data_IF_177133574271
#
_entry.id   IF_177133574271
#
_cell.length_a   1.000
_cell.length_b   1.000
_cell.length_c   1.000
_cell.angle_alpha   90.00
_cell.angle_beta   90.00
_cell.angle_gamma   90.00
#
_symmetry.space_group_name_H-M   'P 1'
#
loop_
_entity.id
_entity.type
_entity.pdbx_description
1 polymer ?
#
# COMPACT_ATOMS: atom_id res chain seq x y z
N UNK A 1 29.36 -13.02 7.30
CA UNK A 1 28.58 -13.15 7.34
C UNK A 1 26.90 -12.79 7.17
N UNK A 2 26.02 -13.44 6.12
CA UNK A 2 24.90 -12.76 5.73
C UNK A 2 23.83 -11.99 6.68
N UNK A 3 23.69 -10.99 6.86
CA UNK A 3 23.00 -9.92 7.70
C UNK A 3 21.78 -10.49 7.00
N UNK A 4 20.65 -10.66 8.01
CA UNK A 4 19.07 -10.63 7.75
C UNK A 4 18.81 -11.74 8.36
N UNK A 5 17.56 -11.96 8.38
CA UNK A 5 16.68 -12.65 8.54
C UNK A 5 16.74 -13.92 8.02
N UNK A 6 16.51 -15.61 8.68
CA UNK A 6 17.37 -16.71 7.86
C UNK A 6 15.79 -17.11 6.88
N UNK A 7 16.11 -17.25 6.03
CA UNK A 7 15.06 -18.61 5.26
C UNK A 7 15.56 -20.03 5.54
N UNK A 8 14.51 -20.46 6.33
CA UNK A 8 15.40 -21.88 6.84
C UNK A 8 15.10 -23.00 5.93
N UNK A 9 14.51 -22.96 4.56
CA UNK A 9 14.00 -23.72 3.60
C UNK A 9 15.31 -23.81 2.50
N UNK A 10 16.34 -23.10 2.53
CA UNK A 10 17.25 -23.01 1.54
C UNK A 10 18.51 -22.47 2.04
N UNK A 11 19.60 -22.44 1.14
CA UNK A 11 21.22 -21.68 1.73
C UNK A 11 20.61 -20.55 1.71
N UNK A 12 21.06 -19.55 2.71
CA UNK A 12 21.13 -18.18 2.57
C UNK A 12 22.59 -17.56 2.10
N UNK A 13 21.96 -16.59 0.57
CA UNK A 13 23.23 -16.00 0.22
C UNK A 13 23.96 -14.97 0.76
N UNK A 14 25.07 -14.93 0.37
CA UNK A 14 26.49 -14.00 1.47
C UNK A 14 26.08 -12.65 0.58
N UNK A 15 25.78 -11.63 0.66
CA UNK A 15 25.71 -10.52 -0.23
C UNK A 15 26.70 -9.77 0.04
N UNK A 16 27.45 -10.11 1.41
CA UNK A 16 28.51 -9.53 1.82
C UNK A 16 29.90 -9.97 0.71
N UNK A 17 30.06 -10.79 -0.21
CA UNK A 17 30.47 -11.32 -1.19
C UNK A 17 30.66 -10.73 -2.38
N UNK A 18 31.73 -9.78 -2.51
CA UNK A 18 31.82 -8.76 -3.75
C UNK A 18 31.50 -9.89 -5.15
N UNK A 19 31.86 -10.89 -5.08
CA UNK A 19 31.46 -12.42 -6.14
C UNK A 19 29.95 -11.99 -6.35
N UNK A 20 29.63 -12.72 -5.06
CA UNK A 20 28.03 -12.57 -5.30
C UNK A 20 27.26 -10.90 -5.95
N UNK A 21 27.63 -10.46 -5.54
CA UNK A 21 26.87 -8.69 -5.61
C UNK A 21 27.51 -8.68 -7.13
N UNK A 22 28.46 -9.11 -7.86
CA UNK A 22 28.91 -8.64 -9.05
C UNK A 22 27.92 -9.49 -9.87
N UNK A 23 28.00 -10.58 -9.74
CA UNK A 23 27.42 -11.95 -10.51
C UNK A 23 25.33 -11.78 -10.68
N UNK A 24 25.26 -10.89 -9.44
CA UNK A 24 23.31 -10.55 -9.51
C UNK A 24 23.67 -9.52 -9.96
N UNK A 25 24.51 -8.55 -10.16
CA UNK A 25 24.09 -7.33 -10.97
C UNK A 25 24.33 -7.25 -12.35
N UNK A 26 25.27 -8.34 -12.80
CA UNK A 26 25.43 -9.02 -14.27
C UNK A 26 23.97 -9.50 -14.79
N UNK A 27 23.45 -10.49 -13.71
CA UNK A 27 22.02 -11.07 -13.86
C UNK A 27 20.86 -10.04 -14.03
N UNK A 28 20.89 -9.47 -13.44
CA UNK A 28 19.53 -8.07 -13.30
C UNK A 28 19.86 -7.58 -14.62
N UNK A 29 21.11 -6.92 -15.16
CA UNK A 29 21.49 -6.15 -16.66
C UNK A 29 21.08 -6.99 -17.53
N UNK A 30 20.91 -8.55 -17.71
CA UNK A 30 21.15 -9.00 -18.29
C UNK A 30 19.08 -9.63 -18.07
N UNK A 31 18.34 -9.76 -17.17
CA UNK A 31 17.06 -9.28 -17.39
C UNK A 31 16.52 -8.34 -17.89
N UNK A 32 17.28 -7.01 -17.55
CA UNK A 32 16.49 -5.94 -18.77
C UNK A 32 17.19 -5.41 -19.58
N UNK A 33 18.24 -5.48 -19.69
CA UNK A 33 18.70 -5.06 -21.30
C UNK A 33 18.65 -6.31 -22.36
N UNK A 34 18.71 -7.57 -22.22
CA UNK A 34 18.06 -8.59 -23.28
C UNK A 34 16.63 -9.70 -23.52
N UNK A 35 16.10 -9.00 -22.02
CA UNK A 35 15.00 -9.81 -21.48
C UNK A 35 13.59 -8.54 -21.59
N UNK A 36 14.17 -7.64 -21.47
CA UNK A 36 12.95 -6.76 -21.80
C UNK A 36 12.20 -6.01 -20.18
N UNK A 37 12.76 -6.68 -19.23
CA UNK A 37 11.69 -5.84 -18.11
C UNK A 37 12.79 -4.84 -17.11
N UNK A 38 11.26 -4.11 -16.94
CA UNK A 38 11.75 -2.97 -16.99
C UNK A 38 11.71 -2.49 -15.20
N UNK A 39 11.49 -3.31 -13.86
CA UNK A 39 11.33 -3.25 -13.16
C UNK A 39 11.62 -4.57 -11.96
N UNK A 40 11.84 -4.30 -10.73
CA UNK A 40 12.32 -5.39 -9.76
C UNK A 40 10.84 -5.86 -8.63
N UNK A 41 9.96 -6.76 -7.99
CA UNK A 41 9.72 -6.94 -7.18
C UNK A 41 10.99 -8.07 -6.28
N UNK A 42 11.60 -7.17 -4.83
CA UNK A 42 12.70 -8.14 -4.55
C UNK A 42 11.78 -8.76 -3.40
N UNK A 43 12.04 -10.14 -3.08
CA UNK A 43 11.31 -10.79 -2.70
C UNK A 43 12.26 -11.40 -1.53
N UNK A 44 11.55 -11.20 -0.27
CA UNK A 44 11.50 -11.73 0.92
C UNK A 44 13.21 -10.49 1.32
N UNK A 45 13.24 -9.23 1.40
CA UNK A 45 13.88 -7.86 2.20
C UNK A 45 14.59 -7.76 3.00
N UNK A 46 13.79 -8.72 3.80
CA UNK A 46 14.27 -8.43 5.57
C UNK A 46 15.79 -9.92 5.27
N UNK A 47 15.34 -10.61 4.55
CA UNK A 47 16.89 -11.83 4.23
C UNK A 47 18.51 -10.79 3.83
N UNK A 48 18.33 -9.84 3.57
CA UNK A 48 19.40 -9.21 3.46
C UNK A 48 19.45 -7.83 3.18
N UNK A 49 20.72 -7.29 3.50
CA UNK A 49 20.45 -5.41 3.48
C UNK A 49 20.02 -4.40 2.31
N UNK A 50 19.42 -3.49 2.96
CA UNK A 50 19.37 -2.65 2.24
C UNK A 50 20.12 -1.51 1.38
N UNK A 51 21.18 -1.88 1.77
CA UNK A 51 22.58 -1.21 0.98
C UNK A 51 22.88 -2.18 -0.09
N UNK A 52 22.61 -3.52 -0.06
CA UNK A 52 23.29 -4.03 -0.89
C UNK A 52 21.66 -4.27 -2.06
N UNK A 53 20.58 -4.01 -1.73
CA UNK A 53 19.41 -3.51 -2.84
C UNK A 53 19.44 -1.99 -3.52
N UNK A 54 20.32 -1.13 -2.76
CA UNK A 54 20.66 -0.06 -3.26
C UNK A 54 21.47 -0.08 -4.57
N UNK A 55 22.94 -1.03 -4.85
CA UNK A 55 23.75 -1.54 -5.51
C UNK A 55 22.81 -1.84 -6.84
N UNK A 56 22.16 -2.80 -6.23
CA UNK A 56 21.41 -4.02 -7.05
C UNK A 56 20.34 -3.03 -8.47
N UNK A 57 19.31 -2.04 -7.72
CA UNK A 57 18.58 -0.60 -8.26
C UNK A 57 20.02 -0.12 -9.52
N UNK A 58 20.92 0.65 -8.97
CA UNK A 58 21.62 1.96 -8.69
C UNK A 58 22.63 1.12 -10.32
N UNK A 59 22.34 0.10 -10.28
CA UNK A 59 23.78 -0.88 -11.22
C UNK A 59 22.34 -1.35 -12.48
N UNK A 60 21.39 -1.59 -12.09
CA UNK A 60 20.25 -2.23 -13.25
C UNK A 60 19.37 -0.85 -13.74
N UNK A 61 19.26 -0.26 -13.07
CA UNK A 61 18.77 1.51 -13.46
C UNK A 61 17.11 0.93 -13.58
N UNK A 62 16.52 0.46 -12.86
CA UNK A 62 14.70 -0.03 -13.40
C UNK A 62 13.85 1.39 -13.36
N UNK A 63 13.28 1.52 -13.83
CA UNK A 63 12.08 2.19 -14.01
C UNK A 63 11.62 1.91 -12.88
N UNK A 64 11.43 1.01 -11.64
CA UNK A 64 10.44 0.80 -10.32
C UNK A 64 11.19 -0.60 -9.96
N UNK A 65 11.29 -0.45 -8.64
CA UNK A 65 11.70 -1.28 -7.83
C UNK A 65 10.71 -1.39 -6.24
N UNK A 66 10.47 -2.68 -5.79
CA UNK A 66 9.84 -2.55 -4.66
C UNK A 66 10.22 -3.64 -3.97
N UNK A 67 10.38 -3.60 -2.47
CA UNK A 67 10.79 -4.37 -1.31
C UNK A 67 9.32 -5.01 -0.79
N UNK A 68 9.58 -6.48 -0.59
CA UNK A 68 8.56 -7.40 0.30
C UNK A 68 9.32 -7.11 2.00
N UNK A 69 8.88 -5.89 2.52
CA UNK A 69 9.47 -6.01 3.63
C UNK A 69 8.04 -6.06 4.48
N UNK A 70 8.21 -7.24 4.49
CA UNK A 70 7.13 -7.79 5.75
C UNK A 70 7.78 -8.81 7.38
N UNK A 71 6.99 -7.71 7.98
CA UNK A 71 7.32 -8.05 9.67
C UNK A 71 5.87 -8.48 10.29
N UNK A 72 6.22 -8.72 11.45
CA UNK A 72 4.71 -9.06 12.57
C UNK A 72 4.77 -7.43 12.85
N UNK A 73 3.37 -7.47 12.47
CA UNK A 73 2.56 -6.15 13.09
C UNK A 73 1.88 -6.19 15.14
N UNK A 74 2.06 -4.94 16.01
CA UNK A 74 1.59 -5.06 17.08
C UNK A 74 0.69 -4.97 17.28
N UNK A 75 0.52 -6.80 18.45
CA UNK A 75 -0.72 -6.62 18.64
C UNK A 75 -0.46 -6.59 20.31
N UNK A 76 -2.30 -6.52 21.17
CA UNK A 76 -2.13 -6.50 22.83
C UNK A 76 -3.54 -7.11 22.58
N UNK A 77 -3.35 -8.18 23.77
CA UNK A 77 -4.46 -9.57 23.99
C UNK A 77 -5.12 -9.95 22.80
N UNK A 78 -4.94 -10.05 21.93
CA UNK A 78 -4.77 -10.34 20.45
C UNK A 78 -5.94 -10.00 19.43
N UNK A 79 -5.80 -8.44 19.90
CA UNK A 79 -6.13 -7.18 18.65
C UNK A 79 -5.15 -6.64 18.39
N UNK A 80 -5.55 -6.12 17.22
CA UNK A 80 -4.15 -5.42 16.88
C UNK A 80 -3.91 -3.90 17.71
N UNK A 81 -2.69 -3.55 17.54
CA UNK A 81 -2.55 -2.04 18.65
C UNK A 81 -2.89 -1.35 17.81
N UNK A 82 -3.88 -0.30 18.08
CA UNK A 82 -3.91 1.28 17.20
C UNK A 82 -2.79 1.41 16.61
N UNK A 83 -1.92 1.98 17.65
CA UNK A 83 -0.30 2.48 16.92
C UNK A 83 0.27 1.52 16.63
N UNK A 84 0.82 1.50 15.19
CA UNK A 84 1.73 0.57 14.58
C UNK A 84 2.92 1.35 13.71
N UNK A 85 2.80 2.78 14.75
CA UNK A 85 4.17 3.34 14.15
C UNK A 85 5.86 2.27 14.44
N UNK A 86 6.25 1.64 15.39
CA UNK A 86 6.74 0.67 15.22
C UNK A 86 7.03 -0.03 14.17
N UNK A 87 5.82 -0.29 13.40
CA UNK A 87 5.96 -1.16 12.39
C UNK A 87 6.23 -0.69 10.66
N UNK A 88 5.56 0.85 10.67
CA UNK A 88 5.79 1.16 9.33
C UNK A 88 7.56 2.10 9.48
N UNK A 89 7.61 2.38 10.73
CA UNK A 89 9.01 2.30 10.64
C UNK A 89 9.92 1.92 10.50
N UNK A 90 10.02 0.34 10.52
CA UNK A 90 10.90 -0.70 10.06
C UNK A 90 10.50 -0.52 8.64
N UNK A 91 9.47 -0.72 8.04
CA UNK A 91 9.77 -0.42 6.31
C UNK A 91 10.13 0.31 6.02
N UNK A 92 9.96 2.29 6.57
CA UNK A 92 10.82 3.07 6.13
C UNK A 92 12.01 3.61 6.20
N UNK A 93 12.67 2.20 7.29
CA UNK A 93 14.18 2.38 8.13
C UNK A 93 14.63 1.35 6.65
N UNK A 94 14.19 0.35 6.12
CA UNK A 94 14.73 -0.28 4.90
C UNK A 94 14.68 0.61 4.06
N UNK A 95 14.21 0.98 3.32
CA UNK A 95 13.50 2.32 2.65
C UNK A 95 14.30 3.25 2.19
N UNK A 96 14.98 3.55 3.76
CA UNK A 96 16.52 4.48 3.91
C UNK A 96 17.88 3.78 3.39
N UNK A 97 17.62 2.58 4.03
CA UNK A 97 18.81 1.78 3.72
C UNK A 97 19.10 1.67 2.43
N UNK A 98 17.66 1.30 1.49
CA UNK A 98 18.00 1.76 -0.07
C UNK A 98 18.69 2.63 -0.34
N UNK A 99 19.03 4.22 0.25
CA UNK A 99 19.30 4.86 -0.45
C UNK A 99 17.90 5.72 -0.66
N UNK A 100 16.50 5.44 -0.48
CA UNK A 100 15.20 5.89 -0.69
C UNK A 100 15.35 5.39 -2.42
N UNK A 101 15.74 4.21 -2.65
CA UNK A 101 16.37 4.15 -4.54
C UNK A 101 14.87 2.69 -4.74
N UNK A 102 14.09 2.17 -3.50
CA UNK A 102 13.76 1.76 -3.54
C UNK A 102 12.24 2.15 -2.92
N UNK A 103 11.21 1.61 -3.56
CA UNK A 103 9.50 1.30 -2.76
C UNK A 103 9.49 0.26 -2.04
N UNK A 104 8.60 0.21 -0.72
CA UNK A 104 8.30 -0.85 -0.55
C UNK A 104 6.45 -1.47 0.01
N UNK A 105 5.86 -2.79 -0.06
CA UNK A 105 4.62 -2.75 0.22
C UNK A 105 4.45 -2.46 1.42
N UNK A 106 3.36 -1.48 1.31
CA UNK A 106 2.59 -0.99 2.45
C UNK A 106 1.78 -2.02 3.84
N UNK A 107 2.96 -3.24 4.11
CA UNK A 107 2.31 -3.87 5.09
C UNK A 107 1.35 -3.60 6.08
N UNK A 108 1.86 -2.60 6.75
CA UNK A 108 1.02 -1.38 7.65
C UNK A 108 -0.42 -1.24 7.18
N UNK A 109 -0.83 -0.27 6.03
CA UNK A 109 -1.83 -0.54 5.83
C UNK A 109 -2.62 -1.35 5.24
N UNK A 110 -2.07 -2.55 4.57
CA UNK A 110 -3.00 -3.87 4.53
C UNK A 110 -2.97 -4.54 6.04
N UNK A 111 -2.51 -4.41 7.02
CA UNK A 111 -3.38 -4.56 8.24
C UNK A 111 -3.92 -3.71 9.09
N UNK A 112 -4.26 -2.72 9.01
CA UNK A 112 -4.72 -2.07 9.76
C UNK A 112 -6.19 -2.21 8.88
N UNK A 113 -6.73 -1.84 7.72
CA UNK A 113 -7.51 -2.13 6.48
C UNK A 113 -8.35 -4.04 6.97
N UNK A 114 -7.22 -4.40 7.33
CA UNK A 114 -8.20 -5.79 7.72
C UNK A 114 -9.18 -5.45 9.27
N UNK A 115 -8.44 -4.63 9.98
CA UNK A 115 -9.22 -4.62 11.21
C UNK A 115 -10.30 -3.20 10.94
N UNK A 116 -9.54 -2.40 10.09
CA UNK A 116 -10.90 -0.98 10.20
C UNK A 116 -11.99 -1.03 9.68
N UNK A 117 -12.27 -2.06 8.59
CA UNK A 117 -13.17 -2.19 7.68
C UNK A 117 -14.33 -3.03 8.56
N UNK A 118 -14.14 -3.54 9.73
CA UNK A 118 -15.13 -3.84 10.92
C UNK A 118 -15.47 -2.78 11.78
N UNK A 119 -16.31 -1.42 10.69
CA UNK A 119 -16.62 -0.11 11.81
C UNK A 119 -15.23 -0.19 12.91
N UNK A 120 -14.20 -0.18 12.57
CA UNK A 120 -13.10 0.36 13.20
C UNK A 120 -12.41 1.47 12.41
N UNK A 121 -13.05 1.92 11.83
CA UNK A 121 -12.54 3.34 10.93
C UNK A 121 -11.70 4.85 11.75
N UNK A 122 -11.61 4.84 13.37
CA UNK A 122 -10.89 4.97 13.81
C UNK A 122 -9.12 4.73 13.60
N UNK A 123 -9.29 3.90 13.32
CA UNK A 123 -7.58 2.99 13.43
C UNK A 123 -7.61 3.78 11.93
N UNK A 124 -8.10 4.18 11.05
CA UNK A 124 -7.58 5.17 9.62
C UNK A 124 -6.85 6.25 10.05
N UNK A 125 -6.85 6.85 10.91
CA UNK A 125 -6.63 8.31 11.68
C UNK A 125 -4.79 8.20 12.55
N UNK A 126 -3.96 8.79 12.34
CA UNK A 126 -2.80 8.97 13.28
C UNK A 126 -3.23 10.16 14.41
N UNK A 127 -2.59 9.98 15.36
CA UNK A 127 -2.89 11.02 16.30
C UNK A 127 -2.16 12.54 15.35
N UNK A 128 -1.74 12.62 14.46
CA UNK A 128 -0.94 13.62 13.73
C UNK A 128 -2.21 13.86 12.27
N UNK A 129 -3.27 13.36 12.40
CA UNK A 129 -4.47 13.79 11.33
C UNK A 129 -4.08 12.68 10.28
N UNK A 130 -3.03 12.34 10.00
CA UNK A 130 -2.61 11.37 8.44
C UNK A 130 -2.89 10.25 7.95
N UNK A 131 -3.43 9.57 6.94
CA UNK A 131 -3.02 7.68 7.11
C UNK A 131 -2.51 7.35 8.03
N UNK A 132 -2.82 5.99 8.66
CA UNK A 132 -2.46 5.40 9.06
C UNK A 132 -1.33 4.34 8.20
N UNK A 133 -0.38 3.90 8.08
CA UNK A 133 0.67 3.15 7.79
C UNK A 133 1.75 3.72 7.04
N UNK A 134 2.30 3.45 5.77
CA UNK A 134 3.45 3.76 5.16
C UNK A 134 3.13 5.15 4.26
N UNK A 135 1.82 5.06 3.96
CA UNK A 135 1.51 6.12 3.30
C UNK A 135 1.40 7.32 4.04
N UNK A 136 1.14 7.47 5.12
CA UNK A 136 0.94 8.80 5.98
C UNK A 136 2.10 9.05 6.22
N UNK A 137 3.29 8.57 6.30
CA UNK A 137 4.71 9.02 6.17
C UNK A 137 5.45 9.56 5.12
N UNK A 138 5.22 8.33 4.21
CA UNK A 138 6.41 8.80 2.95
C UNK A 138 5.29 7.86 1.64
N UNK A 139 4.33 8.58 1.15
CA UNK A 139 3.31 7.77 0.71
C UNK A 139 3.91 7.68 -1.09
N UNK A 140 5.21 8.45 -1.30
CA UNK A 140 5.65 7.60 -2.70
C UNK A 140 6.80 6.66 -2.93
N UNK A 141 6.55 6.39 -1.62
CA UNK A 141 7.88 4.93 -1.59
C UNK A 141 6.45 3.87 -1.28
N UNK A 142 5.34 4.39 -0.93
CA UNK A 142 4.56 3.41 -0.30
C UNK A 142 3.97 2.60 -0.90
N UNK A 143 4.06 1.57 -1.50
CA UNK A 143 2.85 0.25 -2.61
C UNK A 143 1.56 -0.47 -1.79
N UNK A 144 0.46 0.09 -1.76
CA UNK A 144 -0.54 -0.41 -0.83
C UNK A 144 -1.10 -1.65 -1.85
N UNK A 145 -1.82 -2.13 -1.13
CA UNK A 145 -2.74 -3.68 -1.85
C UNK A 145 -3.28 -4.14 -0.75
N UNK A 146 -3.90 -4.85 -1.40
CA UNK A 146 -5.47 -5.74 -0.74
C UNK A 146 -4.83 -7.22 -0.49
N UNK A 147 -3.78 -7.73 -1.56
CA UNK A 147 -3.47 -8.98 -1.55
C UNK A 147 -2.64 -9.60 -2.26
N UNK A 148 -1.54 -10.57 -1.94
CA UNK A 148 -0.54 -11.06 -2.64
C UNK A 148 -1.31 -12.40 -2.99
N UNK A 149 0.49 -12.99 -3.34
CA UNK A 149 0.04 -14.85 -3.63
C UNK A 149 0.01 -15.50 -2.39
N UNK A 150 0.93 -15.09 -1.44
CA UNK A 150 1.10 -15.46 0.25
C UNK A 150 0.25 -15.37 1.33
N UNK A 151 -0.50 -14.03 0.99
CA UNK A 151 -1.68 -13.50 2.18
C UNK A 151 -2.92 -14.04 1.38
N UNK A 152 -3.30 -13.58 0.00
CA UNK A 152 -4.48 -14.34 0.03
C UNK A 152 -4.36 -16.16 -1.19
N UNK A 153 -4.91 -16.20 -2.66
CA UNK A 153 -4.69 -17.44 -3.31
C UNK A 153 -5.07 -18.27 -2.35
N UNK A 154 -4.21 -19.48 -2.91
CA UNK A 154 -4.31 -21.03 -2.27
C UNK A 154 -3.72 -20.82 -0.77
N UNK A 155 -2.32 -20.06 -0.87
CA UNK A 155 -1.83 -19.44 0.56
C UNK A 155 -2.38 -19.88 1.83
N UNK A 156 -3.20 -18.17 1.24
CA UNK A 156 -4.33 -17.82 2.56
C UNK A 156 -3.95 -17.48 3.67
N UNK A 157 -2.52 -16.90 3.75
CA UNK A 157 -1.77 -17.08 5.27
C UNK A 157 -2.86 -15.79 6.24
N UNK A 158 -3.35 -14.43 5.41
CA UNK A 158 -3.50 -13.62 5.93
C UNK A 158 -4.29 -12.95 5.21
N UNK A 159 -5.78 -13.81 4.46
CA UNK A 159 -6.40 -13.03 3.54
C UNK A 159 -7.42 -11.81 4.28
N UNK A 160 -7.67 -11.23 3.11
CA UNK A 160 -8.61 -9.67 3.55
C UNK A 160 -9.97 -9.71 3.33
N UNK A 161 -10.80 -9.62 4.41
CA UNK A 161 -12.31 -9.70 4.31
C UNK A 161 -12.57 -9.99 3.25
N UNK A 162 -13.28 -10.54 2.42
CA UNK A 162 -13.83 -10.90 1.16
C UNK A 162 -15.36 -10.01 0.76
N UNK A 163 -16.32 -9.92 2.09
CA UNK A 163 -17.38 -8.43 2.04
C UNK A 163 -17.01 -7.23 2.24
N UNK A 164 -15.29 -7.03 2.56
CA UNK A 164 -14.49 -5.92 2.78
C UNK A 164 -13.98 -5.23 1.45
N UNK A 165 -13.69 -6.19 0.46
CA UNK A 165 -12.79 -6.18 -1.02
C UNK A 165 -13.30 -4.74 -1.47
N UNK A 166 -14.53 -4.10 -1.67
CA UNK A 166 -15.22 -3.16 -2.23
C UNK A 166 -14.48 -1.82 -1.44
N UNK A 167 -14.66 -1.98 0.05
CA UNK A 167 -13.93 -0.45 0.89
C UNK A 167 -12.33 -0.74 0.94
N UNK A 168 -12.05 -1.78 0.94
CA UNK A 168 -10.45 -1.72 0.43
C UNK A 168 -9.73 -1.25 -0.49
N UNK A 169 -10.43 -1.67 -1.92
CA UNK A 169 -10.05 -1.31 -3.19
C UNK A 169 -10.64 0.41 -3.02
N UNK A 170 -11.65 0.54 -2.68
CA UNK A 170 -11.79 2.18 -2.42
C UNK A 170 -11.00 3.18 -2.04
N UNK A 171 -10.27 2.46 -0.75
CA UNK A 171 -9.29 3.56 -0.08
C UNK A 171 -8.20 3.22 -1.25
N UNK A 172 -7.14 1.92 -1.41
CA UNK A 172 -5.92 2.04 -2.00
C UNK A 172 -6.05 2.86 -3.48
N UNK A 173 -7.01 2.69 -4.05
CA UNK A 173 -7.11 3.47 -5.71
C UNK A 173 -7.63 4.61 -5.63
N UNK A 174 -7.69 5.58 -4.53
CA UNK A 174 -8.09 6.73 -4.03
C UNK A 174 -7.25 7.34 -3.22
N UNK A 175 -6.89 6.91 -2.28
CA UNK A 175 -5.62 7.17 -1.61
C UNK A 175 -4.07 7.81 -2.04
N UNK A 176 -3.23 8.51 -1.75
CA UNK A 176 -1.71 8.42 -2.23
C UNK A 176 -1.18 7.08 -2.02
N UNK A 177 0.32 7.09 -2.55
CA UNK A 177 0.78 5.49 -2.76
C UNK A 177 0.44 5.24 -4.40
N UNK A 178 1.31 3.91 -4.44
CA UNK A 178 1.03 3.44 -5.67
C UNK A 178 0.17 2.14 -5.42
N UNK A 179 -0.98 2.00 -5.55
CA UNK A 179 -1.97 0.85 -5.53
C UNK A 179 -1.56 -0.30 -6.20
N UNK A 180 -1.70 -1.62 -6.10
CA UNK A 180 -1.36 -2.81 -6.59
C UNK A 180 -2.61 -3.38 -6.21
N UNK A 181 -3.03 -3.75 -7.56
CA UNK A 181 -4.26 -4.95 -7.93
C UNK A 181 -3.82 -5.85 -7.94
N UNK A 182 -4.58 -6.73 -7.10
CA UNK A 182 -4.51 -8.47 -7.35
C UNK A 182 -5.12 -8.79 -8.08
N UNK A 183 -4.21 -10.23 -8.85
CA UNK A 183 -4.95 -10.60 -10.09
C UNK A 183 -6.39 -11.00 -9.94
N UNK A 184 -6.52 -12.12 -9.09
CA UNK A 184 -7.75 -12.68 -8.52
C UNK A 184 -8.76 -12.26 -8.73
N UNK A 185 -8.64 -10.97 -7.93
CA UNK A 185 -9.77 -10.17 -7.70
C UNK A 185 -10.07 -8.92 -8.71
N UNK A 186 -8.99 -8.94 -9.74
CA UNK A 186 -9.61 -8.17 -11.02
C UNK A 186 -10.33 -9.26 -12.14
N UNK A 187 -9.88 -10.36 -11.96
CA UNK A 187 -10.45 -11.53 -13.19
C UNK A 187 -11.13 -12.48 -12.97
N UNK A 188 -11.53 -13.36 -11.38
CA UNK A 188 -12.00 -14.27 -10.42
C UNK A 188 -12.78 -14.06 -9.66
N UNK A 189 -12.84 -12.88 -9.13
CA UNK A 189 -13.84 -12.51 -8.21
C UNK A 189 -15.24 -11.47 -8.58
N UNK A 190 -15.17 -11.12 -10.07
CA UNK A 190 -16.11 -10.50 -10.68
C UNK A 190 -16.56 -8.80 -10.20
N UNK A 191 -15.31 -8.31 -9.86
CA UNK A 191 -15.39 -6.93 -9.17
C UNK A 191 -14.73 -5.95 -10.16
N UNK A 192 -13.97 -6.43 -11.51
CA UNK A 192 -13.64 -6.15 -12.36
C UNK A 192 -14.03 -4.54 -12.56
N UNK A 193 -15.09 -4.62 -13.21
CA UNK A 193 -15.90 -3.47 -13.42
C UNK A 193 -15.98 -1.92 -12.14
N UNK A 194 -16.15 -2.58 -10.83
CA UNK A 194 -15.76 -1.98 -9.77
C UNK A 194 -14.53 -1.47 -9.74
N UNK A 195 -13.43 -2.01 -9.44
CA UNK A 195 -11.94 -1.75 -9.93
C UNK A 195 -11.14 -0.45 -11.00
N UNK A 196 -12.02 -0.90 -12.07
CA UNK A 196 -12.17 -0.20 -13.40
C UNK A 196 -12.68 1.09 -13.12
N UNK A 197 -13.76 1.57 -12.40
CA UNK A 197 -14.09 2.48 -11.93
C UNK A 197 -13.91 3.21 -10.80
N UNK A 198 -12.95 2.33 -10.01
CA UNK A 198 -12.72 3.41 -9.21
C UNK A 198 -10.41 3.72 -9.75
N UNK A 199 -10.34 3.10 -10.93
CA UNK A 199 -9.40 3.46 -11.37
C UNK A 199 -9.34 4.96 -12.47
N UNK A 200 -10.88 4.80 -12.90
CA UNK A 200 -11.36 5.89 -13.73
C UNK A 200 -11.28 7.34 -12.51
N UNK A 201 -11.67 7.07 -11.55
CA UNK A 201 -12.02 8.28 -10.86
C UNK A 201 -10.81 8.42 -10.48
N UNK A 202 -9.67 7.81 -10.20
CA UNK A 202 -8.31 8.21 -9.65
C UNK A 202 -7.55 9.02 -10.53
N UNK A 203 -7.52 8.44 -12.25
CA UNK A 203 -7.36 9.04 -13.49
C UNK A 203 -7.76 10.95 -13.31
N UNK A 204 -9.16 10.16 -13.17
CA UNK A 204 -10.02 11.73 -13.51
C UNK A 204 -9.43 13.10 -12.87
N UNK A 205 -9.33 12.80 -11.42
CA UNK A 205 -9.15 13.31 -10.52
C UNK A 205 -7.51 13.69 -10.16
N UNK A 206 -6.97 13.05 -10.61
CA UNK A 206 -5.20 13.41 -10.69
C UNK A 206 -4.79 12.82 -10.44
N UNK A 207 -5.31 12.37 -9.02
CA UNK A 207 -4.64 11.66 -7.76
C UNK A 207 -3.52 10.56 -8.57
N UNK A 208 -1.84 11.08 -7.79
CA UNK A 208 -0.67 10.36 -7.69
C UNK A 208 -0.30 9.83 -6.39
N UNK A 209 0.82 9.37 -6.37
CA UNK A 209 1.38 8.94 -5.18
C UNK A 209 1.67 9.78 -4.25
N UNK A 210 1.90 11.09 -4.66
CA UNK A 210 1.90 12.31 -3.46
C UNK A 210 1.09 13.35 -3.18
N UNK A 211 -0.34 12.87 -3.81
CA UNK A 211 -1.63 13.30 -3.57
C UNK A 211 -1.82 13.52 -1.73
N UNK A 212 -2.19 15.30 -1.29
CA UNK A 212 -2.41 15.36 -0.02
C UNK A 212 -3.87 14.00 0.61
N UNK A 213 -3.70 14.27 1.74
CA UNK A 213 -4.97 13.33 2.16
C UNK A 213 -5.49 14.49 3.79
N UNK A 214 -6.70 15.17 3.49
CA UNK A 214 -6.97 15.80 4.66
C UNK A 214 -8.46 14.78 5.48
N UNK A 215 -8.16 14.32 6.33
CA UNK A 215 -9.50 13.21 7.22
C UNK A 215 -10.26 13.83 7.59
N UNK A 216 -11.54 14.24 7.47
CA UNK A 216 -12.62 14.85 8.11
C UNK A 216 -13.36 13.70 8.84
N UNK A 217 -13.64 12.53 8.69
CA UNK A 217 -14.13 12.04 10.00
C UNK A 217 -13.03 10.04 9.60
N UNK A 218 -13.12 9.67 11.35
CA UNK A 218 -12.46 8.21 11.65
C UNK A 218 -13.13 7.87 13.12
N UNK A 219 -14.21 7.34 13.05
CA UNK A 219 -14.88 6.71 14.02
C UNK A 219 -15.63 6.04 13.43
N UNK A 220 -16.47 4.95 14.48
CA UNK A 220 -17.30 3.68 14.45
C UNK A 220 -18.04 3.74 13.14
N UNK A 221 -18.95 4.54 12.97
CA UNK A 221 -19.62 4.92 11.97
C UNK A 221 -19.00 5.02 10.29
N UNK A 222 -18.03 5.49 10.30
CA UNK A 222 -17.30 6.33 8.96
C UNK A 222 -16.40 6.46 8.65
N UNK A 223 -15.51 6.41 7.96
CA UNK A 223 -14.54 7.40 7.18
C UNK A 223 -15.02 8.10 6.09
N UNK A 224 -14.09 9.55 6.35
CA UNK A 224 -14.19 10.56 5.38
C UNK A 224 -12.37 11.18 5.09
N UNK A 225 -12.28 11.02 3.89
CA UNK A 225 -11.16 12.12 3.64
C UNK A 225 -11.39 12.56 2.21
N UNK A 226 -10.83 14.17 2.28
CA UNK A 226 -10.53 14.61 0.76
C UNK A 226 -9.04 13.89 0.20
N UNK A 227 -8.63 13.82 -0.67
CA UNK A 227 -7.59 13.16 -1.11
C UNK A 227 -7.13 14.28 -2.51
N UNK A 228 -5.55 14.97 -2.43
CA UNK A 228 -5.67 15.95 -3.58
C UNK A 228 -7.11 17.35 -3.02
N UNK A 229 -6.90 17.88 -4.29
CA UNK A 229 -8.26 19.22 -4.17
C UNK A 229 -9.19 18.70 -4.79
N UNK A 230 -9.42 17.45 -5.14
CA UNK A 230 -10.03 16.99 -6.49
C UNK A 230 -10.99 15.67 -6.12
N UNK A 231 -10.84 14.92 -5.03
CA UNK A 231 -11.25 13.64 -4.54
C UNK A 231 -11.83 13.76 -3.49
N UNK A 232 -13.00 13.38 -2.69
CA UNK A 232 -13.63 12.77 -1.97
C UNK A 232 -14.16 11.47 -2.22
N UNK A 233 -13.61 10.82 -0.75
CA UNK A 233 -13.69 9.21 -0.46
C UNK A 233 -14.61 9.59 1.03
N UNK A 234 -15.98 8.43 1.04
CA UNK A 234 -16.65 7.88 2.00
C UNK A 234 -16.20 6.54 1.96
N UNK A 235 -16.58 5.96 3.42
CA UNK A 235 -16.78 4.90 3.83
C UNK A 235 -18.06 4.70 4.94
N UNK A 236 -18.89 4.12 4.87
CA UNK A 236 -19.78 3.56 5.93
C UNK A 236 -21.10 4.30 6.35
N UNK A 237 -21.84 3.76 7.22
CA UNK A 237 -23.03 4.07 6.50
C UNK A 237 -23.99 5.57 7.26
N UNK A 238 -23.03 6.20 7.85
CA UNK A 238 -23.19 7.77 8.55
C UNK A 238 -23.93 8.38 7.09
N UNK A 239 -24.97 9.28 7.66
CA UNK A 239 -25.41 10.72 6.74
C UNK A 239 -24.31 11.71 6.72
N UNK A 240 -23.66 11.47 5.23
CA UNK A 240 -22.40 12.45 4.89
C UNK A 240 -22.99 12.82 3.89
N UNK A 241 -22.29 13.78 3.21
CA UNK A 241 -21.71 14.51 2.07
C UNK A 241 -20.83 15.32 1.76
N UNK A 242 -20.36 15.98 0.47
CA UNK A 242 -19.62 17.32 1.02
C UNK A 242 -19.94 18.27 1.39
N UNK A 243 -21.61 18.49 0.70
CA UNK A 243 -22.36 20.23 1.08
C UNK A 243 -22.68 19.90 2.44
N UNK A 244 -22.37 18.86 3.95
CA UNK A 244 -22.46 18.96 5.05
C UNK A 244 -21.02 19.62 5.35
N UNK A 245 -20.07 19.66 5.11
CA UNK A 245 -18.72 20.10 5.53
C UNK A 245 -18.13 21.18 5.41
N UNK A 246 -18.34 22.06 6.92
CA UNK A 246 -18.05 23.06 6.87
C UNK A 246 -16.29 23.60 6.25
N UNK A 247 -15.58 23.02 6.69
CA UNK A 247 -14.47 22.88 5.83
C UNK A 247 -13.98 22.35 4.95
N UNK A 248 -14.98 21.84 3.76
CA UNK A 248 -14.41 21.47 2.48
C UNK A 248 -15.25 22.69 1.31
N UNK A 249 -14.52 23.28 1.11
CA UNK A 249 -14.82 23.81 0.05
C UNK A 249 -14.91 23.79 -1.50
N UNK A 250 -15.54 23.83 -2.33
CA UNK A 250 -15.82 23.55 -3.71
C UNK A 250 -17.40 22.99 -4.01
N UNK A 251 -17.18 22.97 -5.30
CA UNK A 251 -18.30 22.37 -5.44
C UNK A 251 -18.07 21.12 -6.12
N UNK A 252 -18.53 20.15 -5.71
CA UNK A 252 -18.63 18.33 -5.49
C UNK A 252 -19.68 17.89 -6.22
N UNK A 253 -19.06 17.42 -7.20
CA UNK A 253 -20.47 15.84 -7.95
C UNK A 253 -20.22 14.61 -7.31
N UNK A 254 -20.77 14.01 -7.35
CA UNK A 254 -21.01 12.57 -7.19
C UNK A 254 -20.53 11.64 -8.07
N UNK A 255 -19.66 10.95 -8.49
CA UNK A 255 -19.27 10.23 -9.18
C UNK A 255 -19.53 9.07 -9.04
N UNK A 256 -19.47 8.18 -7.73
CA UNK A 256 -19.79 6.91 -7.56
C UNK A 256 -20.81 6.21 -6.37
N UNK A 257 -21.34 5.72 -5.75
CA UNK A 257 -22.30 5.75 -4.99
C UNK A 257 -22.76 3.81 -5.28
N UNK A 258 -22.22 3.69 -3.92
CA UNK A 258 -22.09 2.29 -3.48
C UNK A 258 -22.86 1.90 -1.90
N UNK A 259 -23.14 3.13 -1.90
CA UNK A 259 -24.13 3.11 -0.88
C UNK A 259 -22.79 3.20 0.56
N UNK A 260 -23.19 2.13 0.99
CA UNK A 260 -22.42 1.78 2.72
C UNK A 260 -20.68 1.63 1.91
N UNK A 261 -20.79 1.06 1.40
CA UNK A 261 -19.21 0.81 0.76
C UNK A 261 -18.83 1.23 0.88
N UNK A 262 -18.70 2.43 -0.35
CA UNK A 262 -18.23 3.80 -0.22
C UNK A 262 -18.53 4.55 -1.33
N UNK A 263 -18.80 6.03 -1.33
CA UNK A 263 -19.29 6.86 -2.20
C UNK A 263 -17.94 7.73 -2.41
N UNK A 264 -17.99 8.56 -3.87
CA UNK A 264 -16.86 9.32 -4.22
C UNK A 264 -17.45 10.41 -4.94
N UNK A 265 -16.89 11.42 -4.45
CA UNK A 265 -17.28 12.98 -5.30
C UNK A 265 -15.58 13.33 -5.81
N UNK A 266 -16.02 14.05 -7.40
CA UNK A 266 -14.78 14.84 -7.75
C UNK A 266 -15.66 16.20 -7.82
N UNK A 267 -14.72 17.06 -7.57
CA UNK A 267 -14.63 18.47 -7.51
C UNK A 267 -14.64 18.80 -9.22
N UNK A 268 -16.22 19.82 -9.34
CA UNK A 268 -15.94 20.34 -10.77
C UNK A 268 -15.55 21.48 -11.25
#
# INVERSE_FOLDING_TARGET
>A
MAVGDIFHAAPNIDHSQDFVRRDIKEWLNWLRNDIGFDGWRLDFVRGFSGTYVKEYIETSNPAFAIGEYWDSLAYEHGNLCYNQDAHRQRIVNWINATGGTSSAFDVTTKGILHSALHNQYWRMIDPQGKPTGVVGWWPSRAVTFLENHDTGSTQGHWPFPRDKLAQGYAYILTHPGTPTIFYDHFYDFGIREMINELIEARQRAGIHCRSSVKIYHANNEGYVAQVGDTLVMKLGHFDWNPSKENHLDGNWQKFVDKGSDYQLWLRQ
#
